data_IF_074846452402
#
_entry.id   IF_074846452402
#
_cell.length_a   1.000
_cell.length_b   1.000
_cell.length_c   1.000
_cell.angle_alpha   90.00
_cell.angle_beta   90.00
_cell.angle_gamma   90.00
#
_symmetry.space_group_name_H-M   'P 1'
#
loop_
_entity.id
_entity.type
_entity.pdbx_description
1 polymer ?
#
# COMPACT_ATOMS: atom_id res chain seq x y z
N UNK A 1 3.23 12.02 -0.63
CA UNK A 1 3.36 10.42 0.24
C UNK A 1 4.16 11.04 1.78
N UNK A 2 3.12 10.75 2.67
CA UNK A 2 3.29 10.88 4.09
C UNK A 2 4.60 10.11 4.91
N UNK A 3 5.68 9.40 4.04
CA UNK A 3 6.93 8.64 4.66
C UNK A 3 8.17 10.10 4.45
N UNK A 4 7.80 11.07 4.61
CA UNK A 4 9.03 12.37 4.79
C UNK A 4 8.76 12.80 6.01
N UNK A 5 7.80 12.53 6.86
CA UNK A 5 7.13 12.80 8.00
C UNK A 5 8.64 13.42 9.24
N UNK A 6 9.93 12.41 8.75
CA UNK A 6 10.66 12.85 9.58
C UNK A 6 12.10 13.29 9.28
N UNK A 7 11.52 14.56 7.75
CA UNK A 7 12.77 14.89 7.61
C UNK A 7 11.94 16.44 7.03
N UNK A 8 10.93 16.32 6.90
CA UNK A 8 10.46 17.86 6.77
C UNK A 8 8.65 18.34 7.55
N UNK A 9 9.47 19.19 8.36
CA UNK A 9 8.72 19.69 9.66
C UNK A 9 7.40 20.01 8.83
N UNK A 10 6.92 20.50 7.79
CA UNK A 10 5.60 21.44 7.19
C UNK A 10 4.66 20.12 7.03
N UNK A 11 5.43 18.77 6.62
CA UNK A 11 3.80 17.59 6.47
C UNK A 11 3.05 17.48 7.61
N UNK A 12 3.18 17.77 8.98
CA UNK A 12 2.55 17.71 10.01
C UNK A 12 1.30 18.86 9.82
N UNK A 13 1.18 19.70 9.05
CA UNK A 13 0.26 20.33 9.21
C UNK A 13 -0.83 19.79 7.85
N UNK A 14 -0.35 18.97 6.67
CA UNK A 14 -1.42 17.97 5.42
C UNK A 14 -1.80 17.17 6.12
N UNK A 15 -2.53 16.98 7.31
CA UNK A 15 -3.10 15.32 7.50
C UNK A 15 -4.42 15.85 7.85
N UNK A 16 -4.97 16.56 6.74
CA UNK A 16 -6.23 16.67 6.95
C UNK A 16 -7.05 15.48 6.45
N UNK A 17 -8.25 15.47 6.85
CA UNK A 17 -9.52 14.46 6.14
C UNK A 17 -9.75 13.94 4.74
N UNK A 18 -9.76 15.87 4.21
CA UNK A 18 -10.21 15.62 2.59
C UNK A 18 -9.12 15.69 1.87
N UNK A 19 -7.54 15.63 2.90
CA UNK A 19 -6.44 15.75 1.59
C UNK A 19 -6.20 13.84 2.05
N UNK A 20 -6.45 13.02 2.49
CA UNK A 20 -6.88 11.98 2.61
C UNK A 20 -7.39 11.35 1.56
N UNK A 21 -8.45 11.79 1.95
CA UNK A 21 -9.99 11.35 0.68
C UNK A 21 -9.52 11.62 -1.03
N UNK A 22 -8.71 12.89 -1.27
CA UNK A 22 -8.07 13.48 -2.46
C UNK A 22 -6.96 12.58 -2.79
N UNK A 23 -6.10 11.70 -1.70
CA UNK A 23 -5.20 11.51 -2.42
C UNK A 23 -5.39 9.68 -2.31
N UNK A 24 -6.60 9.43 -1.69
CA UNK A 24 -7.37 8.07 -1.82
C UNK A 24 -7.84 7.81 -3.38
N UNK A 25 -8.67 8.68 -3.72
CA UNK A 25 -9.22 8.95 -5.39
C UNK A 25 -7.99 9.35 -5.92
N UNK A 26 -7.13 9.88 -6.17
CA UNK A 26 -6.04 9.81 -7.20
C UNK A 26 -5.00 8.31 -6.89
N UNK A 27 -4.66 7.64 -5.95
CA UNK A 27 -4.64 6.14 -5.80
C UNK A 27 -5.10 5.47 -6.73
N UNK A 28 -6.58 5.42 -7.30
CA UNK A 28 -7.34 4.74 -6.98
C UNK A 28 -7.73 4.66 -8.69
N UNK A 29 -7.12 6.07 -9.56
CA UNK A 29 -7.38 6.46 -10.92
C UNK A 29 -6.37 6.34 -11.25
N UNK A 30 -4.88 6.15 -10.65
CA UNK A 30 -3.42 5.21 -10.83
C UNK A 30 -3.79 3.87 -11.07
N UNK A 31 -4.32 3.30 -10.19
CA UNK A 31 -4.24 1.80 -9.61
C UNK A 31 -4.72 0.99 -11.35
N UNK A 32 -6.42 1.59 -11.78
CA UNK A 32 -7.32 1.63 -12.67
C UNK A 32 -6.80 2.08 -13.93
N UNK A 33 -5.70 2.20 -14.37
CA UNK A 33 -4.93 2.50 -15.25
C UNK A 33 -3.50 1.56 -15.30
N UNK A 34 -3.25 1.97 -14.24
CA UNK A 34 -1.63 0.54 -14.50
C UNK A 34 -2.29 -0.83 -14.27
N UNK A 35 -3.26 -0.99 -13.74
CA UNK A 35 -3.95 -2.57 -13.53
C UNK A 35 -3.87 -3.07 -15.35
N UNK A 36 -3.88 -2.16 -16.61
CA UNK A 36 -4.36 -2.38 -17.45
C UNK A 36 -2.70 -3.24 -18.77
N UNK A 37 -1.87 -2.94 -17.95
CA UNK A 37 -0.52 -3.04 -18.20
C UNK A 37 0.18 -4.19 -17.78
N UNK A 38 -0.63 -4.40 -17.05
CA UNK A 38 -0.58 -6.26 -16.26
C UNK A 38 -0.91 -7.07 -17.29
N UNK A 39 0.08 -8.08 -17.82
CA UNK A 39 -0.67 -9.30 -18.15
C UNK A 39 -0.77 -10.38 -17.34
N UNK A 40 -1.65 -11.34 -18.11
CA UNK A 40 -2.84 -12.58 -17.07
C UNK A 40 -1.52 -13.20 -16.66
N UNK A 41 -1.27 -13.85 -15.21
CA UNK A 41 -0.30 -13.87 -14.28
C UNK A 41 0.68 -12.98 -14.03
N UNK A 42 0.55 -11.83 -14.52
CA UNK A 42 1.82 -10.73 -13.84
C UNK A 42 1.21 -10.62 -12.62
N UNK A 43 2.44 -9.85 -12.21
CA UNK A 43 2.32 -9.13 -10.99
C UNK A 43 2.09 -7.53 -10.58
N UNK A 44 1.13 -7.19 -9.45
CA UNK A 44 1.51 -5.73 -9.42
C UNK A 44 1.52 -5.60 -7.48
N UNK A 45 2.34 -4.37 -7.75
CA UNK A 45 2.90 -3.83 -6.04
C UNK A 45 2.24 -2.67 -5.42
N UNK A 46 1.59 -2.62 -4.79
CA UNK A 46 0.77 -1.20 -4.26
C UNK A 46 1.52 -0.88 -3.28
N UNK A 47 2.60 0.25 -3.16
CA UNK A 47 3.20 0.37 -1.88
C UNK A 47 3.06 2.17 -1.37
N UNK A 48 2.73 2.38 -0.14
CA UNK A 48 2.62 3.45 0.16
C UNK A 48 3.39 3.62 1.17
N UNK A 49 3.96 4.97 1.83
CA UNK A 49 4.83 5.50 2.90
C UNK A 49 3.64 6.31 3.56
N UNK A 50 2.82 5.92 4.25
CA UNK A 50 1.33 5.85 5.43
C UNK A 50 1.15 5.06 5.49
N UNK A 51 0.52 5.42 7.04
CA UNK A 51 0.39 4.29 7.74
C UNK A 51 -1.26 4.23 8.04
N UNK A 52 -1.85 5.31 7.26
CA UNK A 52 -3.78 5.32 7.23
C UNK A 52 -3.93 4.63 6.55
N UNK A 53 -5.46 3.88 7.00
CA UNK A 53 -6.09 2.68 6.71
C UNK A 53 -6.57 2.93 4.85
N UNK A 54 -7.15 4.24 5.15
CA UNK A 54 -7.77 4.49 3.61
C UNK A 54 -7.25 4.71 2.46
N UNK A 55 -5.71 4.59 2.64
CA UNK A 55 -4.32 4.94 1.10
C UNK A 55 -4.68 3.61 1.16
N UNK A 56 -4.43 2.58 2.68
CA UNK A 56 -3.54 1.65 2.31
C UNK A 56 -4.76 0.47 2.51
N UNK A 57 -4.93 -0.17 3.11
CA UNK A 57 -5.91 -1.62 3.28
C UNK A 57 -7.15 -1.44 2.42
N UNK A 58 -8.08 -0.38 2.97
CA UNK A 58 -9.10 -0.06 2.42
C UNK A 58 -8.74 -0.18 0.78
N UNK A 59 -7.82 0.33 0.18
CA UNK A 59 -7.65 0.89 -0.94
C UNK A 59 -7.07 -0.63 -1.91
N UNK A 60 -6.63 -1.29 -1.35
CA UNK A 60 -6.10 -2.48 -1.56
C UNK A 60 -7.06 -3.68 -1.73
N UNK A 61 -8.17 -3.52 -0.55
CA UNK A 61 -9.11 -4.48 -0.52
C UNK A 61 -10.09 -3.57 -2.22
N UNK A 62 -10.05 -2.78 -2.34
CA UNK A 62 -10.93 -1.91 -3.43
C UNK A 62 -10.34 -2.72 -4.54
N UNK A 63 -9.21 -2.36 -4.53
CA UNK A 63 -8.55 -3.06 -5.99
C UNK A 63 -8.64 -4.50 -6.19
N UNK A 64 -8.63 -5.36 -5.25
CA UNK A 64 -8.71 -6.74 -5.45
C UNK A 64 -9.92 -6.84 -5.90
N UNK A 65 -10.74 -6.35 -5.59
CA UNK A 65 -12.73 -6.39 -5.29
C UNK A 65 -12.88 -5.72 -6.68
N UNK A 66 -12.74 -4.83 -7.20
CA UNK A 66 -12.97 -3.94 -8.81
C UNK A 66 -12.05 -4.56 -10.28
N UNK A 67 -11.08 -4.99 -9.75
CA UNK A 67 -10.34 -5.46 -10.88
C UNK A 67 -9.72 -7.03 -10.42
N UNK A 68 -9.34 -7.99 -11.71
CA UNK A 68 -8.73 -9.50 -11.72
C UNK A 68 -7.93 -10.01 -11.10
N UNK A 69 -7.68 -9.30 -9.72
CA UNK A 69 -6.04 -9.46 -9.54
C UNK A 69 -6.92 -9.96 -7.72
N UNK A 70 -6.07 -11.20 -7.32
CA UNK A 70 -6.02 -11.77 -6.36
C UNK A 70 -4.62 -11.67 -5.33
N UNK A 71 -4.80 -11.18 -4.12
CA UNK A 71 -3.35 -11.08 -2.85
C UNK A 71 -2.61 -12.23 -3.10
N UNK A 72 -1.41 -12.06 -3.38
CA UNK A 72 -0.58 -13.12 -3.49
C UNK A 72 0.44 -12.70 -2.53
N UNK A 73 0.63 -13.88 -1.28
CA UNK A 73 1.39 -13.96 -0.42
C UNK A 73 3.10 -13.03 -0.70
N UNK A 74 3.58 -12.46 0.12
CA UNK A 74 4.81 -11.69 0.33
C UNK A 74 6.13 -12.42 0.87
N UNK A 75 5.70 -13.06 1.58
CA UNK A 75 6.39 -14.39 2.46
C UNK A 75 7.72 -14.59 1.40
N UNK A 76 7.57 -15.63 0.33
CA UNK A 76 8.82 -15.47 -0.53
C UNK A 76 9.24 -14.76 -0.61
N UNK A 77 9.08 -12.99 -0.89
CA UNK A 77 9.99 -12.11 -1.32
C UNK A 77 10.32 -11.16 0.00
N UNK A 78 9.88 -11.66 1.09
CA UNK A 78 10.54 -11.05 2.43
C UNK A 78 11.72 -11.51 3.23
N UNK A 79 12.62 -10.63 3.46
CA UNK A 79 13.55 -11.26 4.57
C UNK A 79 12.95 -11.69 5.91
N UNK A 80 13.72 -12.31 6.66
CA UNK A 80 12.69 -13.17 7.80
C UNK A 80 12.22 -11.74 8.53
N UNK A 81 13.34 -11.24 8.70
CA UNK A 81 12.92 -10.27 9.73
C UNK A 81 11.79 -8.85 9.90
N UNK A 82 11.18 -8.94 8.42
CA UNK A 82 9.80 -8.94 8.03
C UNK A 82 8.69 -9.55 8.00
N UNK A 83 9.00 -10.46 8.16
CA UNK A 83 8.11 -12.02 8.19
C UNK A 83 6.75 -11.57 9.14
N UNK A 84 6.24 -10.80 8.79
CA UNK A 84 4.56 -11.15 9.48
C UNK A 84 3.28 -11.55 9.56
N UNK A 85 2.89 -11.62 10.29
CA UNK A 85 1.26 -12.68 10.14
C UNK A 85 0.91 -12.04 8.82
N UNK A 86 0.68 -10.80 8.54
CA UNK A 86 -0.37 -10.50 7.23
C UNK A 86 0.31 -10.70 5.96
N UNK A 87 1.77 -10.54 6.19
CA UNK A 87 2.48 -11.41 5.04
C UNK A 87 2.04 -12.29 4.30
N UNK A 88 1.32 -13.35 4.92
CA UNK A 88 0.69 -14.81 4.35
C UNK A 88 -0.51 -13.87 3.67
N UNK A 89 -1.36 -13.48 4.43
CA UNK A 89 -2.76 -12.03 4.16
C UNK A 89 -2.13 -11.34 2.65
N UNK A 90 -1.06 -11.42 2.08
CA UNK A 90 -0.28 -10.56 0.92
C UNK A 90 -0.37 -9.26 1.08
N UNK A 91 0.13 -8.57 2.02
CA UNK A 91 0.69 -7.03 2.24
C UNK A 91 1.03 -6.84 4.02
N UNK A 92 2.12 -6.26 3.83
CA UNK A 92 3.00 -5.64 4.87
C UNK A 92 2.53 -4.54 5.27
N UNK A 93 2.42 -4.28 6.51
CA UNK A 93 2.30 -3.06 7.45
C UNK A 93 3.29 -3.24 8.50
N UNK A 94 4.32 -1.53 7.78
CA UNK A 94 4.99 -1.18 8.66
C UNK A 94 5.11 0.00 9.89
N UNK A 95 4.91 -0.15 10.96
CA UNK A 95 4.52 1.28 11.54
C UNK A 95 5.73 1.88 12.62
N UNK A 96 5.45 3.27 12.55
CA UNK A 96 6.38 3.97 12.92
C UNK A 96 6.64 3.66 15.12
N UNK A 97 7.97 3.50 15.39
CA UNK A 97 8.02 3.21 16.57
C UNK A 97 7.70 1.92 17.00
N UNK A 98 7.08 1.09 16.17
CA UNK A 98 7.60 -0.83 16.10
C UNK A 98 8.68 -1.11 15.02
N UNK A 99 8.64 -0.27 13.97
CA UNK A 99 10.04 -0.64 12.99
C UNK A 99 10.72 0.70 12.72
N UNK A 100 12.17 0.70 12.78
CA UNK A 100 12.67 1.66 12.38
C UNK A 100 12.59 2.73 11.02
N UNK A 101 11.18 2.74 11.04
CA UNK A 101 10.93 3.60 9.97
C UNK A 101 10.07 5.16 10.01
N UNK A 102 9.26 5.65 9.43
CA UNK A 102 8.44 6.35 9.30
C UNK A 102 7.07 6.05 8.62
N UNK A 103 6.55 4.96 8.60
CA UNK A 103 5.62 4.39 8.26
C UNK A 103 5.51 3.83 6.45
N UNK A 104 5.16 2.34 6.35
CA UNK A 104 5.34 1.96 5.26
C UNK A 104 3.78 0.73 4.99
N UNK A 105 3.22 0.52 4.15
CA UNK A 105 2.46 -0.02 3.42
C UNK A 105 2.99 -0.84 2.16
N UNK A 106 2.85 -2.12 2.05
CA UNK A 106 2.55 -2.75 0.16
C UNK A 106 1.95 -3.91 0.80
N UNK A 107 1.00 -3.93 -0.65
CA UNK A 107 0.06 -5.13 -1.12
C UNK A 107 0.56 -5.56 -2.16
N UNK A 108 0.25 -7.23 -2.53
CA UNK A 108 0.76 -7.80 -3.92
C UNK A 108 -0.24 -8.34 -4.27
N UNK A 109 -0.45 -8.31 -5.73
CA UNK A 109 -1.04 -8.66 -6.36
C UNK A 109 -0.44 -9.59 -7.56
N UNK A 110 -1.50 -11.00 -7.76
CA UNK A 110 -1.60 -11.27 -8.77
C UNK A 110 -2.75 -11.17 -9.50
N UNK A 111 -2.59 -10.87 -11.17
CA UNK A 111 -3.29 -10.84 -12.53
C UNK A 111 -3.94 -12.39 -12.52
N UNK A 112 -5.48 -12.91 -12.59
CA UNK A 112 -5.67 -13.85 -12.83
C UNK A 112 -5.32 -14.27 -14.60
#
# INVERSE_FOLDING_TARGET
GLGVIGKKSDIKYNCSQEGINNLRSIQREILSNVCQYVKPGGVLLLSTCTVTEEENQENAEWFSKNFDFDYESLVPYLPEQLSSSTAKDGYLKLLPGIHKTDGFFMARFRKR
#
